data_IF_246362923341
#
_entry.id   IF_246362923341
#
_cell.length_a   1.000
_cell.length_b   1.000
_cell.length_c   1.000
_cell.angle_alpha   90.00
_cell.angle_beta   90.00
_cell.angle_gamma   90.00
#
_symmetry.space_group_name_H-M   'P 1'
#
loop_
_entity.id
_entity.type
_entity.pdbx_description
1 polymer ?
#
# COMPACT_ATOMS: atom_id res chain seq x y z
N UNK A 1 10.52 9.16 -9.64
CA UNK A 1 9.70 9.18 -8.37
C UNK A 1 9.76 7.80 -7.55
N UNK A 2 10.13 7.92 -6.39
CA UNK A 2 10.45 6.74 -5.02
C UNK A 2 9.15 6.09 -4.65
N UNK A 3 9.04 4.85 -4.11
CA UNK A 3 8.29 4.59 -4.18
C UNK A 3 6.86 4.80 -2.82
N UNK A 4 7.40 5.79 -1.51
CA UNK A 4 6.50 6.35 -0.67
C UNK A 4 6.29 7.52 -1.87
N UNK A 5 6.72 8.62 -2.38
CA UNK A 5 6.22 9.71 -3.17
C UNK A 5 5.23 9.03 -4.21
N UNK A 6 5.37 7.70 -4.94
CA UNK A 6 4.28 7.03 -5.63
C UNK A 6 3.03 6.83 -4.61
N UNK A 7 3.32 6.30 -3.37
CA UNK A 7 2.08 5.59 -2.37
C UNK A 7 1.24 7.43 -2.04
N UNK A 8 1.81 8.37 -2.04
CA UNK A 8 0.91 9.46 -1.58
C UNK A 8 0.77 10.51 -2.99
N UNK A 9 1.61 10.32 -3.87
CA UNK A 9 0.71 10.58 -5.07
C UNK A 9 -1.01 9.70 -5.59
N UNK A 10 -0.63 8.81 -5.29
CA UNK A 10 -2.14 7.92 -5.64
C UNK A 10 -2.88 8.20 -4.51
N UNK A 11 -2.89 8.14 -3.74
CA UNK A 11 -3.32 7.77 -2.08
C UNK A 11 -3.98 9.37 -2.17
N UNK A 12 -3.08 11.12 -2.34
CA UNK A 12 -3.82 11.82 -2.24
C UNK A 12 -5.04 11.74 -3.90
N UNK A 13 -4.31 11.37 -5.20
CA UNK A 13 -5.62 11.85 -6.30
C UNK A 13 -6.56 10.96 -5.49
N UNK A 14 -6.75 9.67 -4.84
CA UNK A 14 -7.43 8.72 -4.59
C UNK A 14 -8.51 9.34 -3.86
N UNK A 15 -8.25 10.59 -2.74
CA UNK A 15 -8.65 11.19 -1.76
C UNK A 15 -9.57 12.45 -2.36
N UNK A 16 -8.87 13.47 -2.82
CA UNK A 16 -9.35 14.65 -3.52
C UNK A 16 -10.56 14.44 -4.77
N UNK A 17 -9.98 13.50 -5.75
CA UNK A 17 -10.85 13.58 -7.14
C UNK A 17 -12.06 12.39 -6.52
N UNK A 18 -12.11 11.17 -6.16
CA UNK A 18 -12.85 9.90 -5.91
C UNK A 18 -12.80 9.91 -7.26
N UNK A 19 -11.11 10.09 -8.33
CA UNK A 19 -11.05 8.97 -9.21
C UNK A 19 -10.78 7.44 -8.74
N UNK A 20 -11.27 6.48 -9.72
CA UNK A 20 -10.90 5.72 -9.92
C UNK A 20 -9.22 5.40 -10.44
N UNK A 21 -7.98 4.57 -10.02
CA UNK A 21 -6.94 4.73 -10.25
C UNK A 21 -6.93 3.01 -10.92
N UNK A 22 -6.57 2.68 -11.89
CA UNK A 22 -6.98 1.38 -12.50
C UNK A 22 -5.66 0.37 -12.08
N UNK A 23 -4.67 0.98 -11.99
CA UNK A 23 -3.46 0.55 -11.36
C UNK A 23 -3.34 -0.27 -9.95
N UNK A 24 -2.69 -1.32 -10.39
CA UNK A 24 -2.39 -2.13 -9.21
C UNK A 24 -2.53 -1.52 -7.84
N UNK A 25 -1.99 -0.66 -7.68
CA UNK A 25 -1.32 0.29 -6.50
C UNK A 25 -2.95 0.85 -5.86
N UNK A 26 -3.32 1.85 -7.48
CA UNK A 26 -4.45 2.57 -6.88
C UNK A 26 -5.77 1.45 -6.74
N UNK A 27 -5.84 0.24 -7.39
CA UNK A 27 -6.62 -0.66 -6.42
C UNK A 27 -6.27 -0.97 -5.36
N UNK A 28 -5.37 -1.20 -5.14
CA UNK A 28 -4.89 -1.67 -3.67
C UNK A 28 -5.42 -0.53 -2.36
N UNK A 29 -5.23 0.73 -2.92
CA UNK A 29 -5.25 2.11 -1.95
C UNK A 29 -6.30 2.31 -2.06
N UNK A 30 -7.35 2.06 -2.92
CA UNK A 30 -9.00 2.20 -2.68
C UNK A 30 -9.72 1.15 -2.18
N UNK A 31 -9.18 -0.07 -1.99
CA UNK A 31 -9.57 -1.46 -1.78
C UNK A 31 -9.58 -1.15 0.27
N UNK A 32 -8.25 -0.90 0.43
CA UNK A 32 -7.60 -1.04 1.97
C UNK A 32 -8.30 -0.66 2.82
N UNK A 33 -8.83 0.58 2.98
CA UNK A 33 -9.70 1.31 4.40
C UNK A 33 -10.67 0.63 4.30
N UNK A 34 -11.14 -0.23 3.55
CA UNK A 34 -12.59 -1.06 3.60
C UNK A 34 -12.38 -2.21 3.90
N UNK A 35 -11.25 -2.90 3.69
CA UNK A 35 -10.93 -4.27 4.18
C UNK A 35 -10.01 -3.69 6.02
N UNK A 36 -9.32 -3.04 6.12
CA UNK A 36 -9.19 -2.61 7.43
C UNK A 36 -10.00 -1.99 8.35
N UNK A 37 -11.51 -1.56 7.77
CA UNK A 37 -12.48 -0.89 8.75
C UNK A 37 -11.81 0.46 9.06
N UNK A 38 -11.15 1.18 8.85
CA UNK A 38 -10.70 2.55 9.04
C UNK A 38 -9.81 3.44 7.59
N UNK A 39 -9.77 4.55 8.16
CA UNK A 39 -9.01 5.54 7.07
C UNK A 39 -7.70 5.35 7.44
N UNK A 40 -7.01 5.40 6.20
CA UNK A 40 -5.23 5.24 6.24
C UNK A 40 -4.98 6.92 6.43
N UNK A 41 -3.93 7.35 6.89
CA UNK A 41 -3.28 8.41 7.32
C UNK A 41 -2.18 8.30 6.05
N UNK A 42 -2.21 9.07 5.14
CA UNK A 42 -1.34 9.91 4.14
C UNK A 42 -0.85 11.09 4.36
N UNK A 43 0.49 11.26 4.56
CA UNK A 43 0.97 12.65 4.37
C UNK A 43 1.10 13.32 3.08
N UNK A 44 1.11 14.43 2.97
CA UNK A 44 1.70 15.52 1.44
C UNK A 44 3.10 14.74 1.17
N UNK A 45 2.98 14.90 -0.28
CA UNK A 45 4.44 14.67 -1.31
C UNK A 45 5.25 15.92 -0.56
N UNK A 46 6.27 15.56 -0.15
CA UNK A 46 7.29 16.25 0.28
C UNK A 46 7.15 15.89 1.88
N UNK A 47 6.68 16.43 2.54
CA UNK A 47 6.41 15.86 3.92
C UNK A 47 7.70 14.96 4.22
N UNK A 48 8.47 15.57 5.57
CA UNK A 48 9.52 15.20 6.16
C UNK A 48 9.26 13.74 6.86
N UNK A 49 7.82 13.60 7.76
CA UNK A 49 7.27 12.53 8.27
C UNK A 49 6.63 11.58 7.87
N UNK A 50 6.99 10.20 8.00
CA UNK A 50 6.18 9.08 7.81
C UNK A 50 5.50 8.89 8.47
N UNK A 51 3.69 8.72 7.99
CA UNK A 51 2.96 8.30 8.96
C UNK A 51 3.20 6.47 9.22
N UNK A 52 2.37 6.02 10.22
CA UNK A 52 2.55 4.34 10.48
C UNK A 52 1.77 3.71 9.12
N UNK A 53 0.98 4.25 8.61
CA UNK A 53 0.29 3.91 7.66
C UNK A 53 1.06 3.83 6.20
N UNK A 54 1.72 4.64 6.31
CA UNK A 54 3.12 5.17 4.69
C UNK A 54 4.17 3.46 5.16
N UNK A 55 4.62 3.28 6.52
CA UNK A 55 5.70 2.90 6.79
C UNK A 55 5.05 1.71 6.62
N UNK A 56 4.18 1.02 7.28
CA UNK A 56 3.77 -0.46 7.17
C UNK A 56 3.63 -0.48 6.07
N UNK A 57 2.60 0.04 4.96
CA UNK A 57 2.63 -0.28 3.23
C UNK A 57 4.00 -0.34 2.52
N UNK A 58 4.65 0.64 2.46
CA UNK A 58 6.40 0.34 2.25
C UNK A 58 6.79 -0.89 2.61
N UNK A 59 6.48 -1.28 4.02
CA UNK A 59 7.36 -2.77 4.32
C UNK A 59 6.77 -3.78 3.66
N UNK A 60 5.48 -3.30 3.46
CA UNK A 60 4.88 -4.62 3.13
C UNK A 60 4.94 -5.03 1.52
N UNK A 61 5.23 -4.02 0.46
CA UNK A 61 5.65 -4.14 -0.49
C UNK A 61 7.13 -3.99 -1.14
N UNK A 62 7.87 -3.54 -0.11
CA UNK A 62 8.87 -4.28 0.11
C UNK A 62 9.40 -5.40 0.43
N UNK A 63 8.93 -5.86 1.45
CA UNK A 63 8.69 -7.71 1.52
C UNK A 63 8.30 -8.55 0.31
N UNK A 64 7.72 -7.92 -0.02
CA UNK A 64 7.26 -8.52 -1.58
C UNK A 64 8.57 -8.97 -2.24
N UNK A 65 8.98 -7.76 -2.97
CA UNK A 65 10.02 -7.22 -3.87
C UNK A 65 11.12 -7.94 -3.43
N UNK A 66 11.94 -7.90 -2.29
CA UNK A 66 12.74 -8.87 -1.38
C UNK A 66 12.60 -10.31 -1.33
N UNK A 67 11.58 -10.46 -1.93
CA UNK A 67 11.37 -12.03 -1.02
C UNK A 67 11.52 -12.78 0.07
N UNK A 68 11.07 -11.74 0.94
CA UNK A 68 11.26 -11.92 2.25
C UNK A 68 9.84 -12.18 3.40
N UNK A 69 9.39 -13.87 3.07
CA UNK A 69 8.29 -14.22 3.51
C UNK A 69 7.70 -13.63 5.19
N UNK A 70 8.78 -13.94 5.46
CA UNK A 70 8.39 -13.81 7.15
C UNK A 70 8.07 -12.57 7.63
N UNK A 71 9.14 -11.06 6.61
CA UNK A 71 8.95 -9.93 7.25
C UNK A 71 7.26 -9.40 6.21
N UNK A 72 6.90 -10.24 5.62
CA UNK A 72 5.94 -9.75 4.98
C UNK A 72 4.72 -10.07 5.87
N UNK A 73 4.99 -11.09 6.21
CA UNK A 73 3.38 -12.22 7.20
C UNK A 73 3.25 -11.65 8.20
N UNK A 74 3.96 -11.42 8.67
CA UNK A 74 4.71 -10.24 10.01
C UNK A 74 3.88 -8.98 10.07
N UNK A 75 4.22 -8.26 8.88
CA UNK A 75 3.82 -6.73 8.88
C UNK A 75 2.29 -7.17 8.07
N UNK A 76 1.92 -8.02 7.35
CA UNK A 76 0.32 -8.27 6.76
C UNK A 76 -0.66 -8.23 8.15
N UNK A 77 0.00 -9.73 8.93
CA UNK A 77 -0.92 -9.91 10.37
C UNK A 77 -0.63 -9.15 11.28
N UNK A 78 0.47 -7.74 11.28
CA UNK A 78 -0.34 -6.68 12.46
C UNK A 78 -1.33 -6.11 12.42
N UNK A 79 -1.80 -6.09 11.24
CA UNK A 79 -3.11 -5.72 10.66
C UNK A 79 -4.43 -6.29 10.47
N UNK A 80 -4.06 -7.36 9.58
CA UNK A 80 -5.14 -8.09 9.11
C UNK A 80 -5.41 -9.18 9.47
N UNK A 81 -6.77 -9.36 9.70
CA UNK A 81 -7.21 -10.83 10.47
C UNK A 81 -7.07 -12.18 9.85
N UNK A 82 -5.97 -13.09 10.39
CA UNK A 82 -6.07 -14.60 9.45
C UNK A 82 -6.98 -14.35 8.12
N UNK A 83 -8.67 -14.40 8.29
CA UNK A 83 -9.37 -14.74 7.77
C UNK A 83 -9.60 -13.92 6.39
N UNK A 84 -8.95 -12.76 6.49
CA UNK A 84 -9.10 -11.54 5.47
C UNK A 84 -7.99 -11.12 4.66
N UNK A 85 -6.21 -11.64 4.93
CA UNK A 85 -5.22 -11.73 4.89
C UNK A 85 -4.99 -12.10 3.45
N UNK A 86 -5.69 -13.17 3.04
CA UNK A 86 -5.27 -13.78 1.43
C UNK A 86 -5.94 -12.77 0.63
N UNK A 87 -7.22 -12.05 0.78
CA UNK A 87 -7.33 -11.30 0.12
C UNK A 87 -6.74 -9.57 -0.28
N UNK A 88 -6.20 -9.42 0.67
CA UNK A 88 -5.46 -8.30 1.19
C UNK A 88 -3.85 -8.80 0.25
N UNK A 89 -3.60 -10.05 0.04
CA UNK A 89 -2.06 -10.76 -0.38
C UNK A 89 -2.37 -10.37 -1.79
N UNK A 90 -3.15 -10.70 -2.36
CA UNK A 90 -3.66 -10.75 -3.94
C UNK A 90 -3.08 -8.94 -4.44
N UNK A 91 -3.73 -8.53 -3.64
CA UNK A 91 -3.41 -6.99 -3.63
C UNK A 91 -2.23 -6.02 -4.18
N UNK A 92 -1.82 -6.68 -2.68
CA UNK A 92 -0.16 -6.53 -2.40
C UNK A 92 0.73 -6.52 -3.37
N UNK A 93 1.06 -8.31 -4.04
CA UNK A 93 1.71 -8.91 -4.60
C UNK A 93 1.31 -7.59 -6.04
N UNK A 94 0.05 -7.97 -6.69
CA UNK A 94 0.07 -7.39 -7.64
C UNK A 94 0.57 -5.65 -7.82
N UNK A 95 0.47 -5.15 -6.40
CA UNK A 95 1.14 -3.67 -6.90
C UNK A 95 2.56 -3.72 -6.53
N UNK A 96 3.15 -4.43 -5.80
CA UNK A 96 4.81 -4.47 -5.51
C UNK A 96 5.49 -4.60 -6.91
N UNK A 97 4.83 -6.11 -7.99
CA UNK A 97 5.67 -6.18 -8.95
C UNK A 97 5.23 -4.92 -10.03
N UNK A 98 3.87 -4.10 -9.93
CA UNK A 98 3.75 -2.87 -10.97
C UNK A 98 5.06 -1.29 -10.48
N UNK A 99 5.46 -1.36 -9.48
CA UNK A 99 6.58 -0.05 -8.98
C UNK A 99 7.45 -0.49 -9.82
N UNK A 100 8.10 -1.63 -10.25
CA UNK A 100 9.19 -1.85 -11.01
C UNK A 100 9.28 -1.60 -12.35
N UNK A 101 8.06 -1.22 -13.26
CA UNK A 101 7.94 -0.60 -14.38
C UNK A 101 8.19 1.07 -14.82
N UNK A 102 8.35 1.73 -13.93
CA UNK A 102 8.48 2.85 -14.01
C UNK A 102 9.82 3.29 -13.99
N UNK A 103 11.10 2.10 -14.20
CA UNK A 103 12.59 2.52 -14.00
C UNK A 103 12.59 2.66 -15.90
#
# INVERSE_FOLDING_TARGET
MDALGQVRCVGRRLRLHGARDPSPLGVLLQRLPAMLGRRLVFHEPGARDVSFDEAWLLNLLDAVRSADEDRYRFALLSRMPRDRASALHFLVCQAAHTLDTSR
#
